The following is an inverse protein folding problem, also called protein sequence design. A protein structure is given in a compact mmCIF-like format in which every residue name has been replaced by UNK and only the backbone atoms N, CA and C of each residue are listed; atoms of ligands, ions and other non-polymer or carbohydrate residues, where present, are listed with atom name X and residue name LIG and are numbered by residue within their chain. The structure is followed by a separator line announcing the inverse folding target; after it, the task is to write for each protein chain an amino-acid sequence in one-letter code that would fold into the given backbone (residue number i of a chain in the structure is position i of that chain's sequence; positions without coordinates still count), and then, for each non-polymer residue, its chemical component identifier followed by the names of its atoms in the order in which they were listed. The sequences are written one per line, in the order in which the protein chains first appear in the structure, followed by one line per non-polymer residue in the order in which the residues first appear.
data_IF_302025427189
#
_entry.id   IF_302025427189
#
_cell.length_a   1.000
_cell.length_b   1.000
_cell.length_c   1.000
_cell.angle_alpha   90.00
_cell.angle_beta   90.00
_cell.angle_gamma   90.00
#
_symmetry.space_group_name_H-M   'P 1'
#
loop_
_entity.id
_entity.type
_entity.pdbx_description
1 polymer ?
#
# COMPACT_ATOMS: atom_id res chain seq x y z
N UNK A 1 17.29 -0.97 -8.66
CA UNK A 1 17.08 -0.04 -8.40
C UNK A 1 18.09 0.85 -8.11
N UNK A 2 19.09 0.25 -7.79
CA UNK A 2 20.39 1.63 -7.57
C UNK A 2 21.29 1.70 -8.71
N UNK A 3 20.88 0.73 -9.65
CA UNK A 3 21.30 0.84 -11.10
C UNK A 3 20.86 2.59 -11.71
N UNK A 4 19.51 2.52 -11.58
CA UNK A 4 18.61 3.36 -12.22
C UNK A 4 19.40 4.93 -11.24
N UNK A 5 19.77 5.03 -10.05
CA UNK A 5 19.92 6.02 -9.33
C UNK A 5 21.53 6.55 -9.16
N UNK A 6 22.51 5.86 -9.64
CA UNK A 6 23.65 6.04 -10.00
C UNK A 6 24.11 5.20 -8.29
N UNK A 7 25.62 5.46 -8.28
CA UNK A 7 26.37 5.47 -6.75
C UNK A 7 26.36 5.72 -5.57
N UNK A 8 24.75 6.77 -5.45
CA UNK A 8 24.21 7.09 -4.48
C UNK A 8 23.52 6.13 -3.28
N UNK A 9 23.90 6.35 -1.58
CA UNK A 9 23.19 5.27 -0.96
C UNK A 9 22.11 5.82 -0.82
N UNK A 10 20.82 5.48 -1.54
CA UNK A 10 19.91 5.48 -1.19
C UNK A 10 19.38 4.41 -0.44
N UNK A 11 18.53 4.50 0.53
CA UNK A 11 17.39 3.77 1.38
C UNK A 11 16.34 3.79 1.04
N UNK A 12 15.23 2.70 1.21
CA UNK A 12 14.13 2.86 1.12
C UNK A 12 13.10 2.43 1.90
N UNK A 13 12.18 2.88 2.41
CA UNK A 13 11.01 2.25 3.19
C UNK A 13 9.64 1.86 2.77
N UNK A 14 9.02 1.27 3.21
CA UNK A 14 7.79 0.93 3.09
C UNK A 14 7.79 -0.31 1.93
N UNK A 15 8.53 -1.41 2.02
CA UNK A 15 8.74 -2.60 1.13
C UNK A 15 7.42 -2.82 0.19
N UNK A 16 7.73 -2.78 -1.06
CA UNK A 16 6.14 -3.59 -1.46
C UNK A 16 6.83 -5.41 -1.06
N UNK A 17 5.41 -5.89 -1.60
CA UNK A 17 5.51 -7.33 -1.29
C UNK A 17 5.72 -7.88 -2.91
N UNK A 18 6.57 -9.09 -3.16
CA UNK A 18 6.90 -8.98 -4.51
C UNK A 18 5.73 -9.21 -5.67
N UNK A 19 4.40 -9.45 -5.08
CA UNK A 19 3.33 -9.20 -6.66
C UNK A 19 2.40 -7.88 -6.20
N UNK A 20 3.07 -7.11 -5.34
CA UNK A 20 2.64 -6.27 -5.01
C UNK A 20 3.20 -4.77 -5.77
N UNK A 21 2.85 -3.67 -6.29
CA UNK A 21 3.31 -2.42 -7.21
C UNK A 21 3.20 -1.24 -6.70
N UNK A 22 3.53 -0.22 -6.78
CA UNK A 22 3.49 1.31 -6.90
C UNK A 22 4.14 2.30 -6.34
N UNK A 23 3.81 2.64 -5.45
CA UNK A 23 4.72 4.29 -5.49
C UNK A 23 5.52 3.71 -3.94
N UNK A 24 6.90 3.96 -3.97
CA UNK A 24 8.27 3.61 -3.10
C UNK A 24 8.90 5.48 -2.78
N UNK A 25 9.08 4.99 -1.52
CA UNK A 25 10.02 6.45 -1.15
C UNK A 25 11.30 5.94 -0.83
N UNK A 26 12.64 7.25 -1.44
CA UNK A 26 13.71 6.96 -1.31
C UNK A 26 14.61 8.16 -0.60
N UNK A 27 15.35 8.11 0.29
CA UNK A 27 16.05 8.58 0.65
C UNK A 27 17.49 8.73 1.52
N UNK A 28 18.16 9.71 1.40
CA UNK A 28 19.93 8.92 2.04
C UNK A 28 19.43 8.88 3.81
N UNK A 29 18.54 9.62 4.19
CA UNK A 29 18.03 9.91 5.25
C UNK A 29 17.09 8.76 5.55
N UNK A 30 17.96 7.82 6.32
CA UNK A 30 17.19 6.58 7.32
C UNK A 30 15.98 7.05 8.14
N UNK A 31 16.68 7.90 8.63
CA UNK A 31 15.60 8.72 10.43
C UNK A 31 14.19 9.09 9.38
N UNK A 32 14.29 9.85 8.70
CA UNK A 32 13.40 10.41 7.68
C UNK A 32 12.42 9.33 7.35
N UNK A 33 12.78 8.12 6.72
CA UNK A 33 11.88 7.12 6.46
C UNK A 33 11.74 6.28 7.60
N UNK A 34 12.00 6.09 8.76
CA UNK A 34 11.37 5.51 9.74
C UNK A 34 10.31 6.00 10.30
N UNK A 35 10.73 7.66 9.83
CA UNK A 35 9.44 8.15 10.87
C UNK A 35 8.60 8.23 10.17
N UNK A 36 8.42 8.22 8.65
CA UNK A 36 7.23 7.91 7.65
C UNK A 36 6.50 6.42 8.06
N UNK A 37 7.19 5.40 8.16
CA UNK A 37 6.65 3.82 8.20
C UNK A 37 7.09 3.56 9.87
N UNK A 38 6.89 3.72 10.51
CA UNK A 38 6.65 3.22 12.06
C UNK A 38 5.64 3.50 12.29
N UNK A 39 5.37 2.38 12.68
CA UNK A 39 3.68 2.04 13.50
C UNK A 39 3.02 3.23 14.12
N UNK A 40 3.82 3.75 15.20
CA UNK A 40 3.43 4.59 16.03
C UNK A 40 2.88 6.18 15.12
N UNK A 41 3.39 6.11 14.01
CA UNK A 41 2.75 7.37 13.37
C UNK A 41 1.91 7.24 12.50
N UNK A 42 1.11 6.17 12.36
CA UNK A 42 0.20 5.92 11.93
C UNK A 42 -0.10 6.56 10.46
N UNK A 43 1.05 6.51 9.60
CA UNK A 43 0.64 7.37 8.84
C UNK A 43 -0.11 6.42 7.21
N UNK A 44 -1.20 6.71 7.05
CA UNK A 44 -2.21 6.18 6.38
C UNK A 44 -1.47 6.22 4.92
N UNK A 45 -1.78 5.11 4.32
CA UNK A 45 -1.00 4.13 3.26
C UNK A 45 -2.44 4.14 2.09
N UNK A 46 -2.35 4.68 0.74
CA UNK A 46 -3.78 4.00 0.01
C UNK A 46 -3.07 3.09 -1.11
N UNK A 47 -4.66 2.42 -1.83
CA UNK A 47 -4.09 0.95 -2.50
C UNK A 47 -4.92 1.37 -3.14
N UNK A 48 -4.74 0.75 -4.78
CA UNK A 48 -5.54 0.44 -5.73
C UNK A 48 -5.63 -1.01 -5.73
N UNK A 49 -7.28 -1.84 -5.71
CA UNK A 49 -6.89 -3.67 -5.51
C UNK A 49 -7.79 -4.06 -6.61
N UNK A 50 -7.47 -4.58 -7.46
CA UNK A 50 -8.49 -5.35 -8.44
C UNK A 50 -8.64 -6.72 -7.99
N UNK A 51 -9.71 -7.26 -8.30
CA UNK A 51 -10.04 -8.35 -7.87
C UNK A 51 -10.42 -9.50 -9.22
N UNK A 52 -10.48 -10.93 -9.23
CA UNK A 52 -10.92 -11.77 -10.02
C UNK A 52 -12.44 -11.35 -10.34
N UNK A 53 -13.40 -11.59 -9.61
CA UNK A 53 -14.63 -11.73 -9.27
C UNK A 53 -14.88 -10.86 -8.50
N UNK A 54 -15.97 -10.05 -8.74
CA UNK A 54 -16.74 -9.06 -7.71
C UNK A 54 -17.34 -9.92 -6.35
N UNK A 55 -17.80 -9.30 -5.84
CA UNK A 55 -18.50 -9.79 -4.11
C UNK A 55 -19.76 -9.79 -4.44
N UNK A 56 -20.11 -11.31 -4.23
CA UNK A 56 -21.34 -12.37 -4.31
C UNK A 56 -22.57 -10.74 -3.99
N UNK A 57 -23.48 -11.06 -4.66
CA UNK A 57 -24.51 -10.46 -4.08
C UNK A 57 -25.13 -10.49 -2.84
N UNK A 58 -25.27 -9.62 -1.92
CA UNK A 58 -26.00 -10.10 -0.47
C UNK A 58 -24.64 -10.19 0.45
N UNK A 59 -24.04 -10.16 -0.34
CA UNK A 59 -21.99 -10.40 0.70
C UNK A 59 -21.88 -9.26 1.12
N UNK A 60 -21.45 -8.53 2.08
CA UNK A 60 -20.91 -7.58 2.91
C UNK A 60 -19.33 -7.62 3.21
N UNK A 61 -18.60 -6.59 2.48
CA UNK A 61 -16.97 -6.93 2.69
C UNK A 61 -16.58 -6.51 4.26
N UNK A 62 -15.66 -7.29 4.61
CA UNK A 62 -15.57 -7.28 5.90
C UNK A 62 -14.02 -6.45 6.08
N UNK A 63 -14.18 -5.45 6.70
CA UNK A 63 -12.74 -4.48 6.15
C UNK A 63 -11.91 -5.28 7.67
N UNK A 64 -12.33 -5.10 8.77
CA UNK A 64 -11.83 -5.36 10.03
C UNK A 64 -11.93 -7.18 10.24
N UNK A 65 -10.45 -8.49 10.63
CA UNK A 65 -10.87 -9.46 10.38
C UNK A 65 -10.03 -9.98 11.51
N UNK A 66 -10.05 -10.89 12.48
CA UNK A 66 -9.08 -11.56 13.52
C UNK A 66 -8.64 -12.83 12.72
N UNK A 67 -7.13 -12.97 12.37
CA UNK A 67 -6.69 -14.11 11.81
C UNK A 67 -5.47 -14.43 12.33
N UNK A 68 -5.52 -15.83 13.19
CA UNK A 68 -4.36 -16.18 13.81
C UNK A 68 -4.25 -15.36 15.37
N UNK A 69 -5.06 -14.70 16.09
CA UNK A 69 -4.92 -13.92 17.04
C UNK A 69 -4.37 -12.65 16.72
N UNK A 70 -3.95 -12.32 15.66
CA UNK A 70 -3.62 -10.71 15.01
C UNK A 70 -5.13 -10.39 14.01
N UNK A 71 -5.50 -9.13 15.13
CA UNK A 71 -6.20 -8.06 14.48
C UNK A 71 -6.12 -7.35 12.89
N UNK A 72 -6.48 -7.53 11.73
CA UNK A 72 -5.95 -6.96 10.47
C UNK A 72 -7.17 -5.78 10.18
N UNK A 73 -6.99 -4.60 9.56
CA UNK A 73 -7.82 -3.89 9.77
C UNK A 73 -7.28 -2.91 8.63
N UNK A 74 -8.49 -2.49 7.79
CA UNK A 74 -8.23 -1.23 6.40
C UNK A 74 -9.50 -0.01 7.25
N UNK A 75 -8.55 1.15 7.11
CA UNK A 75 -9.42 2.08 7.82
C UNK A 75 -10.30 2.71 7.06
N UNK A 76 -10.44 2.44 5.92
CA UNK A 76 -11.21 3.19 4.88
C UNK A 76 -11.57 2.18 3.58
N UNK A 77 -12.54 2.12 3.00
CA UNK A 77 -12.43 1.29 1.83
C UNK A 77 -13.87 1.78 0.70
N UNK A 78 -13.48 2.13 -0.55
CA UNK A 78 -14.93 2.57 -1.22
C UNK A 78 -14.60 1.30 -2.68
N UNK A 79 -15.59 1.22 -3.07
CA UNK A 79 -15.19 0.53 -4.31
C UNK A 79 -15.78 1.57 -5.86
N UNK A 80 -14.25 1.92 -6.67
CA UNK A 80 -14.56 2.68 -7.74
C UNK A 80 -15.60 1.60 -8.93
N UNK A 81 -15.00 0.44 -8.74
CA UNK A 81 -16.57 -0.17 -9.64
C UNK A 81 -16.42 -1.84 -8.92
N UNK A 82 -17.22 -2.87 -9.47
CA UNK A 82 -17.76 -3.75 -8.80
C UNK A 82 -16.09 -4.82 -9.15
N UNK A 83 -14.95 -4.12 -9.73
CA UNK A 83 -13.88 -5.21 -9.81
C UNK A 83 -12.63 -4.38 -8.99
N UNK A 84 -12.75 -3.41 -8.21
CA UNK A 84 -11.69 -2.69 -7.85
C UNK A 84 -12.11 -1.71 -6.76
N UNK A 85 -11.51 -1.79 -6.13
CA UNK A 85 -11.23 -1.58 -4.32
C UNK A 85 -10.38 -0.08 -4.51
N UNK A 86 -10.68 0.76 -3.62
CA UNK A 86 -9.40 1.80 -2.92
C UNK A 86 -9.71 1.53 -1.61
N UNK A 87 -8.54 1.05 -0.91
CA UNK A 87 -8.72 0.86 0.45
C UNK A 87 -7.32 1.95 1.23
N UNK A 88 -7.58 2.54 2.17
CA UNK A 88 -6.99 3.08 3.57
C UNK A 88 -6.31 2.08 4.35
N UNK A 89 -5.13 2.28 4.51
CA UNK A 89 -4.36 1.40 5.79
C UNK A 89 -3.93 2.46 6.82
N UNK A 90 -3.13 2.43 7.73
CA UNK A 90 -2.57 3.20 8.98
C UNK A 90 -1.65 1.93 9.35
N UNK A 91 -1.80 0.98 9.49
CA UNK A 91 -1.10 -0.18 9.72
C UNK A 91 -0.13 -0.99 8.59
N UNK A 92 0.73 -1.85 8.83
CA UNK A 92 1.69 -2.42 8.12
C UNK A 92 1.78 -3.76 8.04
N UNK A 93 0.86 -4.69 8.66
CA UNK A 93 0.74 -5.58 9.52
C UNK A 93 1.49 -6.76 8.24
N UNK A 94 2.33 -8.18 8.19
CA UNK A 94 2.57 -8.72 7.05
C UNK A 94 1.28 -9.09 5.96
N UNK A 95 1.16 -8.86 4.70
CA UNK A 95 0.35 -9.34 4.04
C UNK A 95 -0.44 -9.01 4.14
N UNK A 96 -1.02 -7.71 4.86
CA UNK A 96 -2.86 -7.61 5.93
C UNK A 96 -3.71 -7.55 4.54
N UNK A 97 -3.84 -6.76 3.53
CA UNK A 97 -4.55 -6.01 2.71
C UNK A 97 -5.12 -8.11 2.01
N UNK A 98 -3.67 -8.35 1.47
CA UNK A 98 -3.96 -9.91 1.06
C UNK A 98 -4.61 -10.82 1.79
N UNK A 99 -4.90 -10.61 3.50
CA UNK A 99 -5.53 -11.64 4.05
C UNK A 99 -6.28 -11.24 4.69
N UNK A 100 -6.87 -9.70 4.52
CA UNK A 100 -8.89 -9.64 4.42
C UNK A 100 -9.06 -9.58 3.25
N UNK A 101 -8.71 -9.79 2.19
CA UNK A 101 -9.24 -10.01 0.86
C UNK A 101 -9.53 -11.64 0.86
N UNK A 102 -8.36 -12.14 1.26
CA UNK A 102 -8.93 -13.76 1.06
C UNK A 102 -9.88 -14.09 2.15
N UNK A 103 -9.83 -13.38 3.11
CA UNK A 103 -11.26 -13.61 3.98
C UNK A 103 -12.36 -13.45 3.80
N UNK A 104 -12.47 -12.28 2.85
CA UNK A 104 -13.89 -12.61 2.16
C UNK A 104 -14.03 -13.11 0.66
N UNK A 105 -12.77 -14.17 0.70
CA UNK A 105 -12.94 -14.66 -0.59
C UNK A 105 -13.14 -14.42 -2.28
N UNK A 106 -12.16 -13.23 -2.02
CA UNK A 106 -11.96 -11.94 -2.98
C UNK A 106 -10.65 -12.27 -3.30
N UNK A 107 -9.98 -12.92 -4.73
CA UNK A 107 -8.98 -13.31 -5.30
C UNK A 107 -8.17 -11.88 -5.56
N UNK A 108 -7.26 -11.25 -5.07
CA UNK A 108 -6.41 -10.16 -5.93
C UNK A 108 -5.97 -10.24 -7.07
N UNK A 109 -6.09 -9.62 -7.96
CA UNK A 109 -5.40 -10.15 -9.58
C UNK A 109 -3.96 -8.79 -9.73
N UNK A 110 -4.57 -7.31 -8.96
CA UNK A 110 -3.45 -6.15 -8.98
C UNK A 110 -3.65 -5.74 -7.58
N UNK A 111 -2.52 -5.28 -6.62
CA UNK A 111 -2.46 -4.38 -5.72
C UNK A 111 -1.40 -3.60 -5.87
N UNK A 112 -1.93 -2.54 -6.14
CA UNK A 112 -1.09 -1.02 -6.30
C UNK A 112 -0.98 -0.29 -5.29
N UNK A 113 -0.01 0.20 -4.69
CA UNK A 113 -0.11 1.67 -3.53
C UNK A 113 0.38 2.71 -4.27
N UNK A 114 -1.10 3.46 -4.30
CA UNK A 114 -0.85 4.83 -4.96
C UNK A 114 -0.60 5.97 -3.65
N UNK A 115 -0.54 5.79 -2.48
CA UNK A 115 -0.24 6.57 -1.83
C UNK A 115 0.37 6.70 -0.49
N UNK A 116 1.37 7.18 0.32
CA UNK A 116 1.48 7.14 1.37
C UNK A 116 2.05 8.28 2.05
N UNK A 117 1.40 8.57 2.92
CA UNK A 117 0.52 10.16 3.45
C UNK A 117 0.29 11.15 2.47
N UNK A 118 1.23 12.58 2.48
CA UNK A 118 1.15 13.59 1.38
C UNK A 118 1.44 12.93 0.18
N UNK A 119 2.49 11.97 -0.04
CA UNK A 119 3.12 11.91 -1.39
C UNK A 119 2.01 10.73 -2.28
N UNK A 120 1.73 11.06 -3.42
CA UNK A 120 1.19 10.16 -4.23
C UNK A 120 1.99 9.97 -5.53
N UNK A 121 1.06 9.30 -5.97
CA UNK A 121 1.87 8.40 -6.81
C UNK A 121 1.69 9.28 -8.78
N UNK A 122 0.23 9.60 -8.70
CA UNK A 122 0.15 10.49 -9.65
C UNK A 122 0.67 9.80 -10.92
N UNK A 123 1.24 11.05 -11.85
CA UNK A 123 1.51 10.61 -13.11
C UNK A 123 2.54 10.03 -13.55
N UNK A 124 3.22 9.28 -12.31
CA UNK A 124 4.49 8.26 -12.44
C UNK A 124 4.29 6.82 -12.94
N UNK A 125 5.01 6.65 -13.65
CA UNK A 125 5.10 5.62 -14.33
C UNK A 125 6.08 4.30 -14.11
N UNK A 126 5.80 3.21 -14.33
CA UNK A 126 6.59 1.89 -13.57
C UNK A 126 8.38 2.94 -13.78
N UNK A 127 9.31 2.46 -12.71
CA UNK A 127 10.63 3.23 -13.57
C UNK A 127 11.03 4.78 -12.60
N UNK A 128 10.08 5.33 -13.03
CA UNK A 128 10.02 7.14 -13.10
C UNK A 128 10.22 6.94 -11.35
N UNK A 129 11.31 8.49 -11.79
CA UNK A 129 12.16 9.41 -10.80
C UNK A 129 11.66 9.97 -10.01
N UNK A 130 11.46 11.32 -9.50
CA UNK A 130 10.86 12.04 -8.94
C UNK A 130 12.00 12.66 -7.47
N UNK A 131 12.34 13.81 -8.00
CA UNK A 131 13.31 14.32 -6.74
C UNK A 131 11.76 15.29 -5.99
N UNK A 132 12.11 15.04 -4.46
CA UNK A 132 10.89 15.97 -4.11
C UNK A 132 11.32 16.48 -2.64
N UNK A 133 11.36 17.69 -2.44
CA UNK A 133 11.63 18.26 -1.15
C UNK A 133 11.05 18.12 0.42
N UNK A 134 11.66 17.56 1.28
CA UNK A 134 10.76 16.99 2.63
C UNK A 134 9.81 17.92 3.01
N UNK A 135 10.00 19.14 2.88
CA UNK A 135 9.25 20.20 2.89
C UNK A 135 7.91 20.57 2.07
N UNK A 136 7.65 20.04 1.13
CA UNK A 136 6.75 20.28 0.15
C UNK A 136 5.37 19.02 0.76
#
# INVERSE_FOLDING_TARGET
IFDLIGKQYLKFGGRLDKDSEGLMLLSTDGDWLNNIFNAKNKITKKYIIKIKSPLPKGKKFKQNINHNGEVLKITNYKLINKYTYEVALKTGKNHEIRRIFRFNNLKITTLKRNRIGKYSLKDLSPGDLVKINIDE
#
